data_IF_447794774084
#
_entry.id   IF_447794774084
#
_cell.length_a   1.000
_cell.length_b   1.000
_cell.length_c   1.000
_cell.angle_alpha   90.00
_cell.angle_beta   90.00
_cell.angle_gamma   90.00
#
_symmetry.space_group_name_H-M   'P 1'
#
loop_
_entity.id
_entity.type
_entity.pdbx_description
1 polymer ?
#
# COMPACT_ATOMS: atom_id res chain seq x y z
N UNK A 1 -7.53 -2.81 29.26
CA UNK A 1 -6.90 -3.07 27.99
C UNK A 1 -8.71 -3.25 26.91
N UNK A 2 -8.47 -2.07 25.88
CA UNK A 2 -9.31 -2.14 24.59
C UNK A 2 -8.80 -3.63 24.51
N UNK A 3 -9.69 -4.95 23.91
CA UNK A 3 -9.87 -5.64 23.62
C UNK A 3 -8.61 -5.83 21.76
N UNK A 4 -7.90 -5.97 21.43
CA UNK A 4 -7.37 -5.88 19.81
C UNK A 4 -7.99 -6.28 18.83
N UNK A 5 -9.13 -6.79 18.68
CA UNK A 5 -10.87 -6.39 18.04
C UNK A 5 -11.21 -5.00 18.21
N UNK A 6 -11.11 -4.52 19.15
CA UNK A 6 -12.30 -3.07 19.13
C UNK A 6 -11.34 -2.04 17.91
N UNK A 7 -9.74 -2.04 18.77
CA UNK A 7 -8.69 -1.24 18.03
C UNK A 7 -9.06 -1.45 16.57
N UNK A 8 -8.83 -2.77 15.97
CA UNK A 8 -8.93 -2.96 14.89
C UNK A 8 -10.14 -2.65 13.66
N UNK A 9 -11.29 -2.85 14.59
CA UNK A 9 -12.34 -2.39 13.61
C UNK A 9 -12.49 -0.39 13.56
N UNK A 10 -12.09 -0.03 14.87
CA UNK A 10 -11.57 1.44 14.12
C UNK A 10 -11.08 1.97 13.69
N UNK A 11 -9.85 1.34 13.24
CA UNK A 11 -9.05 1.57 12.24
C UNK A 11 -9.55 1.38 10.77
N UNK A 12 -9.78 -0.13 11.01
CA UNK A 12 -11.21 -0.60 9.49
C UNK A 12 -11.52 0.33 8.65
N UNK A 13 -12.88 0.91 10.33
CA UNK A 13 -13.56 2.42 9.82
C UNK A 13 -13.27 3.23 9.38
N UNK A 14 -11.87 3.92 10.15
CA UNK A 14 -10.92 5.01 9.54
C UNK A 14 -10.33 4.52 8.46
N UNK A 15 -10.10 3.33 7.85
CA UNK A 15 -9.83 3.53 6.45
C UNK A 15 -10.46 3.23 5.26
N UNK A 16 -12.33 3.10 6.00
CA UNK A 16 -13.68 3.06 4.74
C UNK A 16 -13.81 4.04 4.74
N UNK A 17 -14.01 4.76 5.65
CA UNK A 17 -14.44 6.24 5.23
C UNK A 17 -13.47 7.37 4.81
N UNK A 18 -12.30 7.59 5.24
CA UNK A 18 -10.92 8.44 4.21
C UNK A 18 -11.10 7.50 3.07
N UNK A 19 -11.80 6.61 2.26
CA UNK A 19 -10.96 5.67 1.42
C UNK A 19 -10.22 5.50 0.87
N UNK A 20 -9.15 5.47 2.03
CA UNK A 20 -7.79 5.26 1.75
C UNK A 20 -7.27 3.67 1.07
N UNK A 21 -8.18 2.76 1.13
CA UNK A 21 -8.46 1.74 0.52
C UNK A 21 -9.09 1.60 -0.96
N UNK A 22 -9.32 2.69 -1.52
CA UNK A 22 -9.60 3.22 -2.92
C UNK A 22 -8.25 2.52 -3.69
N UNK A 23 -8.59 1.54 -4.36
CA UNK A 23 -7.27 1.41 -5.30
C UNK A 23 -7.63 1.97 -6.76
N UNK A 24 -7.09 2.35 -7.61
CA UNK A 24 -7.07 2.65 -8.86
C UNK A 24 -7.04 1.23 -9.37
N UNK A 25 -8.20 0.58 -10.52
CA UNK A 25 -8.55 0.09 -11.61
C UNK A 25 -8.55 -0.15 -12.78
N UNK A 26 -8.03 -0.79 -14.07
CA UNK A 26 -8.40 -0.42 -14.84
C UNK A 26 -9.74 -0.44 -15.46
N UNK A 27 -10.03 -0.31 -16.26
CA UNK A 27 -11.70 -0.15 -16.39
C UNK A 27 -11.89 -0.23 -18.17
N UNK A 28 -10.90 0.45 -18.69
CA UNK A 28 -10.81 0.31 -20.26
C UNK A 28 -9.59 -0.54 -21.07
N UNK A 29 -9.96 -1.14 -22.14
CA UNK A 29 -8.74 -2.14 -22.52
C UNK A 29 -9.07 -1.38 -23.79
N UNK A 30 -7.73 -1.03 -24.84
CA UNK A 30 -7.54 -1.02 -26.06
C UNK A 30 -8.40 -2.04 -27.02
N UNK A 31 -9.06 -1.74 -27.82
CA UNK A 31 -9.55 -2.88 -29.04
C UNK A 31 -8.67 -3.83 -29.38
N UNK A 32 -7.51 -3.22 -29.66
CA UNK A 32 -6.52 -4.54 -29.79
C UNK A 32 -6.51 -5.37 -28.87
N UNK A 33 -6.85 -5.11 -27.06
CA UNK A 33 -6.64 -6.47 -26.23
C UNK A 33 -7.78 -6.80 -26.10
N UNK A 34 -8.87 -6.83 -27.21
CA UNK A 34 -10.51 -7.69 -27.08
C UNK A 34 -10.40 -8.24 -27.87
N UNK A 35 -9.51 -8.78 -28.51
CA UNK A 35 -10.12 -9.47 -29.54
C UNK A 35 -9.37 -11.27 -29.20
N UNK A 36 -10.03 -12.23 -29.65
CA UNK A 36 -9.77 -13.61 -28.78
C UNK A 36 -8.37 -13.69 -29.28
N UNK A 37 -7.43 -14.24 -28.30
CA UNK A 37 -6.02 -14.80 -28.63
C UNK A 37 -5.63 -15.13 -29.92
N UNK A 38 -5.36 -14.17 -30.76
CA UNK A 38 -4.52 -15.05 -32.34
C UNK A 38 -3.24 -16.16 -31.62
N UNK A 39 -2.62 -15.34 -31.03
CA UNK A 39 -1.59 -16.26 -30.29
C UNK A 39 -1.50 -15.68 -28.66
N UNK A 40 -1.18 -16.88 -27.47
CA UNK A 40 -1.03 -16.46 -26.61
C UNK A 40 -0.15 -16.14 -25.92
N UNK A 41 0.35 -14.81 -25.81
CA UNK A 41 2.06 -14.72 -25.88
C UNK A 41 1.67 -13.30 -25.01
N UNK A 42 0.91 -12.27 -25.00
CA UNK A 42 0.75 -10.98 -24.15
C UNK A 42 -0.46 -10.77 -23.92
N UNK A 43 -1.22 -11.21 -22.81
CA UNK A 43 -2.44 -11.24 -22.07
C UNK A 43 -2.27 -9.83 -20.97
N UNK A 44 -1.08 -9.12 -21.05
CA UNK A 44 -0.71 -8.30 -20.37
C UNK A 44 -2.03 -6.49 -20.44
N UNK A 45 -2.61 -6.27 -19.81
CA UNK A 45 -2.88 -5.04 -20.09
C UNK A 45 -1.66 -3.92 -20.11
N UNK A 46 -2.47 -2.45 -20.92
CA UNK A 46 -1.33 -1.76 -20.84
C UNK A 46 -0.62 -1.22 -19.34
N UNK A 47 -1.94 -1.30 -18.06
CA UNK A 47 -0.84 -1.67 -17.00
C UNK A 47 -0.33 -2.23 -16.42
N UNK A 48 0.13 -3.48 -17.18
CA UNK A 48 1.45 -3.71 -17.22
C UNK A 48 0.87 -5.75 -16.36
N UNK A 49 -0.25 -5.84 -15.67
CA UNK A 49 -0.92 -6.97 -15.22
C UNK A 49 -1.89 -7.89 -16.16
N UNK A 50 -1.66 -9.00 -15.71
CA UNK A 50 -2.72 -10.37 -16.80
C UNK A 50 -3.65 -9.37 -16.64
N UNK A 51 -4.65 -8.94 -17.90
CA UNK A 51 -6.18 -9.13 -18.01
C UNK A 51 -6.97 -9.91 -17.20
N UNK A 52 -6.34 -11.31 -16.77
CA UNK A 52 -7.59 -12.16 -16.05
C UNK A 52 -7.74 -11.82 -14.39
N UNK A 53 -6.51 -10.84 -14.42
CA UNK A 53 -5.99 -10.36 -13.28
C UNK A 53 -6.81 -9.06 -12.47
N UNK A 54 -7.68 -8.79 -13.43
CA UNK A 54 -8.46 -7.54 -13.00
C UNK A 54 -9.81 -8.14 -12.85
N UNK A 55 -10.71 -7.53 -11.38
CA UNK A 55 -11.48 -7.84 -10.75
C UNK A 55 -12.39 -7.07 -11.68
N UNK A 56 -13.13 -7.82 -12.05
CA UNK A 56 -14.81 -7.02 -13.03
C UNK A 56 -15.49 -7.41 -12.49
N UNK A 57 -16.08 -6.20 -11.65
CA UNK A 57 -17.69 -6.50 -11.22
C UNK A 57 -18.76 -6.29 -12.94
N UNK A 58 -17.93 -5.28 -13.48
CA UNK A 58 -18.75 -5.09 -14.88
C UNK A 58 -17.68 -5.34 -16.20
N UNK A 59 -18.46 -6.19 -17.50
CA UNK A 59 -17.47 -6.44 -18.97
C UNK A 59 -16.87 -4.85 -19.22
N UNK A 60 -14.96 -5.40 -19.11
CA UNK A 60 -14.62 -4.17 -19.48
C UNK A 60 -14.86 -3.02 -21.06
N UNK A 61 -15.23 -1.76 -21.09
CA UNK A 61 -15.68 -0.94 -22.11
C UNK A 61 -14.38 -0.96 -22.56
N UNK A 62 -15.05 -1.41 -24.77
CA UNK A 62 -14.19 -0.80 -25.36
C UNK A 62 -13.53 0.39 -25.55
N UNK A 63 -12.31 0.85 -25.76
CA UNK A 63 -12.21 2.37 -26.08
C UNK A 63 -11.44 2.20 -27.65
N UNK A 64 -12.43 3.39 -28.48
CA UNK A 64 -11.87 3.37 -29.92
C UNK A 64 -10.11 4.35 -29.92
N UNK A 65 -9.45 4.34 -29.14
CA UNK A 65 -8.33 4.90 -29.32
C UNK A 65 -7.15 3.61 -28.72
N UNK A 66 -5.81 3.37 -29.29
CA UNK A 66 -5.00 2.97 -29.68
C UNK A 66 -3.93 2.70 -28.25
N UNK A 67 -3.92 4.27 -27.02
CA UNK A 67 -2.86 4.20 -26.42
C UNK A 67 -3.69 4.41 -25.35
N UNK A 68 -3.24 3.56 -24.47
CA UNK A 68 -3.09 3.24 -22.83
C UNK A 68 -2.96 4.47 -22.30
N UNK A 69 -3.03 4.72 -21.51
CA UNK A 69 -3.24 5.82 -19.84
C UNK A 69 -3.54 5.74 -19.14
N UNK A 70 -3.01 5.56 -17.48
CA UNK A 70 -3.53 5.23 -16.37
C UNK A 70 -4.58 6.39 -15.63
N UNK A 71 -4.47 7.94 -16.85
CA UNK A 71 -5.34 8.42 -15.76
C UNK A 71 -6.59 8.06 -16.07
N UNK A 72 -6.80 7.88 -17.94
CA UNK A 72 -8.21 7.62 -18.31
C UNK A 72 -8.93 6.21 -18.63
N UNK A 73 -7.89 5.20 -18.50
CA UNK A 73 -8.00 3.94 -18.48
C UNK A 73 -8.42 3.31 -17.00
N UNK A 74 -8.10 3.97 -15.91
CA UNK A 74 -7.96 4.02 -14.55
C UNK A 74 -9.26 4.32 -13.92
N UNK A 75 -9.86 3.78 -12.82
CA UNK A 75 -11.02 4.56 -11.72
C UNK A 75 -10.73 3.57 -10.59
N UNK A 76 -10.70 4.56 -9.52
CA UNK A 76 -10.99 4.32 -8.26
C UNK A 76 -11.97 3.09 -7.86
N UNK A 77 -11.35 1.67 -7.86
CA UNK A 77 -12.75 0.80 -6.73
C UNK A 77 -13.06 1.33 -5.55
N UNK A 78 -13.86 1.04 -5.27
CA UNK A 78 -14.50 1.39 -3.96
C UNK A 78 -14.09 0.19 -2.75
N UNK A 79 -13.90 0.24 -1.95
CA UNK A 79 -14.17 -0.88 -0.78
C UNK A 79 -13.34 -1.91 -0.54
N UNK A 80 -12.22 -1.78 -1.17
CA UNK A 80 -11.52 -2.94 -1.63
C UNK A 80 -10.83 -3.53 -0.02
N UNK A 81 -11.29 -4.85 -0.02
CA UNK A 81 -9.86 -5.62 0.81
C UNK A 81 -8.76 -5.50 0.74
N UNK A 82 -7.69 -4.57 0.41
CA UNK A 82 -6.65 -4.28 0.41
C UNK A 82 -6.09 -4.05 1.73
N UNK A 83 -6.14 -4.29 2.61
CA UNK A 83 -5.89 -3.86 4.13
C UNK A 83 -5.99 -5.27 5.07
N UNK A 84 -5.50 -5.26 6.15
CA UNK A 84 -5.46 -6.33 7.36
C UNK A 84 -4.53 -6.20 8.42
N UNK A 85 -4.08 -7.27 8.73
CA UNK A 85 -3.20 -7.37 10.07
C UNK A 85 -2.57 -8.72 9.54
N UNK A 86 -1.32 -8.45 9.16
CA UNK A 86 -0.13 -9.68 9.34
C UNK A 86 0.83 -10.81 10.53
N UNK A 87 0.61 -11.44 10.77
CA UNK A 87 1.21 -12.46 11.97
C UNK A 87 2.47 -12.93 11.44
N UNK A 88 3.73 -12.21 12.22
CA UNK A 88 5.07 -12.54 12.29
C UNK A 88 5.43 -13.34 12.93
N UNK A 89 5.46 -14.83 12.28
CA UNK A 89 5.66 -16.18 13.87
C UNK A 89 7.08 -16.07 14.25
N UNK A 90 8.09 -15.27 13.89
CA UNK A 90 9.37 -15.40 14.19
C UNK A 90 9.59 -14.49 15.35
N UNK A 91 9.12 -13.34 14.94
CA UNK A 91 9.07 -12.31 16.04
C UNK A 91 8.04 -11.63 16.75
N UNK A 92 6.67 -13.09 16.96
CA UNK A 92 5.80 -12.98 17.48
C UNK A 92 5.20 -12.02 17.60
N UNK A 93 4.85 -11.14 16.61
CA UNK A 93 4.04 -9.52 16.88
C UNK A 93 2.81 -9.60 15.28
N UNK A 94 1.97 -8.50 15.67
CA UNK A 94 1.02 -8.66 14.66
C UNK A 94 1.39 -7.21 13.86
N UNK A 95 1.33 -7.13 12.41
CA UNK A 95 1.61 -5.36 11.90
C UNK A 95 0.27 -5.49 11.06
N UNK A 96 -0.50 -4.44 10.89
CA UNK A 96 -1.40 -3.65 10.37
C UNK A 96 -0.68 -3.00 9.28
N UNK A 97 -1.47 -3.24 8.39
CA UNK A 97 -1.06 -3.36 6.43
C UNK A 97 -2.13 -2.72 6.04
N UNK A 98 -1.67 -1.18 4.98
CA UNK A 98 -2.54 -0.71 4.02
C UNK A 98 -1.79 -0.45 2.93
N UNK A 99 -2.65 -1.34 1.28
CA UNK A 99 -2.40 -0.70 -0.03
C UNK A 99 -2.83 0.37 -0.07
N UNK A 100 -3.06 1.35 -0.56
CA UNK A 100 -3.56 3.16 -0.32
C UNK A 100 -3.22 3.43 -2.50
N UNK A 101 -3.97 3.88 -2.73
CA UNK A 101 -3.25 4.84 -4.08
C UNK A 101 -2.45 5.51 -4.09
N UNK A 102 -1.41 5.77 -5.31
CA UNK A 102 -0.29 6.77 -4.99
C UNK A 102 -0.53 8.18 -4.49
N UNK A 103 -1.75 8.69 -4.83
CA UNK A 103 -2.92 9.78 -4.63
C UNK A 103 -3.22 10.34 -2.99
N UNK A 104 -2.85 9.18 -2.31
CA UNK A 104 -3.95 9.12 -1.04
C UNK A 104 -3.40 10.16 -0.24
N UNK A 105 -4.21 11.47 0.42
CA UNK A 105 -3.52 12.30 0.80
C UNK A 105 -2.62 11.82 1.82
N UNK A 106 -1.55 12.67 1.72
CA UNK A 106 -0.48 12.28 3.54
C UNK A 106 -1.02 12.86 4.48
N UNK A 107 -2.02 13.64 5.01
CA UNK A 107 -2.38 14.19 6.01
C UNK A 107 -3.56 12.62 6.42
N UNK A 108 -4.20 12.11 5.80
CA UNK A 108 -4.97 10.72 6.14
C UNK A 108 -4.20 9.86 6.29
N UNK A 109 -2.90 9.71 5.86
CA UNK A 109 -2.00 8.65 6.47
C UNK A 109 -1.24 9.17 7.82
N UNK A 110 -1.17 10.03 7.60
CA UNK A 110 -0.53 10.60 9.32
C UNK A 110 -1.74 10.21 10.11
N UNK A 111 -2.76 10.88 10.06
CA UNK A 111 -4.08 10.78 11.26
C UNK A 111 -3.96 9.31 11.71
N UNK A 112 -4.06 8.30 10.28
CA UNK A 112 -3.96 6.80 10.62
C UNK A 112 -3.02 6.24 11.51
N UNK A 113 -1.99 6.86 11.25
CA UNK A 113 -0.74 6.41 11.86
C UNK A 113 -0.46 7.07 13.52
N UNK A 114 -1.27 8.45 13.32
CA UNK A 114 -1.69 8.98 14.93
C UNK A 114 -2.26 7.71 15.84
N UNK A 115 -3.22 7.57 14.90
CA UNK A 115 -4.47 7.03 15.78
C UNK A 115 -4.33 5.58 16.37
N UNK A 116 -3.27 4.83 15.96
CA UNK A 116 -2.60 3.56 17.08
C UNK A 116 -1.84 4.11 17.58
N UNK A 117 -0.63 5.43 17.75
CA UNK A 117 -0.21 5.77 18.85
C UNK A 117 -0.72 6.57 19.93
N UNK A 118 -0.54 5.95 20.94
CA UNK A 118 -0.99 6.63 22.55
C UNK A 118 -0.61 8.11 22.46
N UNK A 119 0.19 8.08 21.82
CA UNK A 119 0.74 9.92 21.92
C UNK A 119 1.46 10.25 20.45
N UNK A 120 0.83 11.33 19.99
CA UNK A 120 1.50 12.23 18.76
C UNK A 120 3.11 11.85 18.85
N UNK A 121 3.51 11.62 17.76
CA UNK A 121 5.08 10.97 17.82
C UNK A 121 5.66 12.52 17.62
N UNK A 122 6.76 12.85 18.88
CA UNK A 122 7.63 14.12 18.48
C UNK A 122 8.91 14.42 17.62
N UNK A 123 8.68 13.13 17.26
CA UNK A 123 10.13 12.64 16.24
C UNK A 123 9.90 11.94 15.53
N UNK A 124 9.97 11.97 13.71
CA UNK A 124 9.49 11.28 12.84
C UNK A 124 11.41 10.97 12.26
N UNK A 125 11.69 9.68 12.21
CA UNK A 125 12.65 9.53 11.45
C UNK A 125 12.67 8.49 10.19
N UNK A 126 13.29 9.21 8.98
CA UNK A 126 13.22 8.70 7.77
C UNK A 126 14.16 7.92 7.15
N UNK A 127 14.62 6.77 7.35
CA UNK A 127 15.71 5.71 6.98
C UNK A 127 15.77 5.42 5.58
N UNK A 128 16.61 6.12 4.59
CA UNK A 128 16.43 5.83 3.03
C UNK A 128 17.92 4.77 3.16
N UNK A 129 17.35 4.36 2.06
CA UNK A 129 18.60 3.03 1.34
C UNK A 129 18.39 3.31 -0.07
N UNK A 130 19.28 2.44 -0.77
CA UNK A 130 19.67 1.72 -1.79
C UNK A 130 18.34 0.31 -2.15
N UNK A 131 18.06 0.07 -3.79
CA UNK A 131 17.71 -1.14 -3.87
C UNK A 131 18.56 -2.19 -3.47
N UNK A 132 19.91 -2.02 -3.61
CA UNK A 132 20.37 -2.91 -3.98
C UNK A 132 21.39 -3.64 -2.13
N UNK A 133 21.76 -4.35 -2.14
CA UNK A 133 22.39 -4.71 -0.82
C UNK A 133 23.72 -4.28 -0.85
N UNK A 134 23.60 -3.37 0.76
CA UNK A 134 25.35 -2.94 1.26
C UNK A 134 25.63 -3.74 1.90
N UNK A 135 26.83 -3.63 2.11
CA UNK A 135 27.59 -4.35 3.47
C UNK A 135 28.51 -3.63 4.14
N UNK A 136 27.98 -3.21 5.34
CA UNK A 136 28.76 -1.76 6.55
C UNK A 136 29.94 -2.67 7.27
N UNK A 137 31.08 -1.92 7.86
CA UNK A 137 31.73 -2.57 8.61
C UNK A 137 31.00 -2.73 9.79
N UNK A 138 31.39 -4.21 10.43
CA UNK A 138 30.63 -4.51 11.92
C UNK A 138 30.59 -3.05 13.08
N UNK A 139 31.92 -2.46 13.11
CA UNK A 139 31.76 -1.49 14.00
C UNK A 139 30.50 0.27 13.88
N UNK A 140 30.69 -0.20 12.47
CA UNK A 140 29.84 1.48 12.22
C UNK A 140 28.07 0.84 11.61
N UNK A 141 27.87 -0.60 11.61
CA UNK A 141 26.57 -1.03 11.92
C UNK A 141 26.36 -1.82 13.35
N UNK A 142 27.30 -1.62 14.44
CA UNK A 142 26.70 -1.33 16.12
C UNK A 142 26.29 0.16 16.26
N UNK A 143 26.88 0.99 15.76
CA UNK A 143 27.26 2.17 16.24
C UNK A 143 26.03 2.88 15.89
N UNK A 144 25.55 2.72 14.06
CA UNK A 144 23.91 3.07 13.53
C UNK A 144 23.23 2.37 14.46
N UNK A 145 23.18 1.24 14.76
CA UNK A 145 22.25 0.97 15.13
C UNK A 145 21.59 1.42 16.61
N UNK A 146 22.44 1.52 17.57
CA UNK A 146 22.72 1.90 18.67
C UNK A 146 22.21 2.96 18.61
N UNK A 147 22.52 4.18 18.14
CA UNK A 147 22.25 5.63 18.15
C UNK A 147 20.55 5.54 17.41
N UNK A 148 20.42 5.02 16.45
CA UNK A 148 18.89 5.24 15.92
C UNK A 148 17.95 4.68 17.30
N UNK A 149 18.52 3.12 17.91
CA UNK A 149 17.40 3.05 18.97
C UNK A 149 17.80 3.56 20.12
N UNK A 150 18.57 4.40 20.62
CA UNK A 150 18.90 5.42 21.99
C UNK A 150 17.77 6.62 21.57
N UNK A 151 17.75 7.49 20.12
CA UNK A 151 17.23 8.53 19.93
C UNK A 151 15.64 7.99 19.95
N UNK A 152 15.18 6.75 19.36
CA UNK A 152 13.40 6.86 19.68
C UNK A 152 12.87 6.43 20.90
N UNK A 153 13.96 5.94 21.91
CA UNK A 153 13.66 5.89 23.21
C UNK A 153 13.98 6.92 23.40
N UNK A 154 14.73 8.09 23.15
CA UNK A 154 14.54 8.97 24.23
C UNK A 154 13.40 10.35 23.55
N UNK A 155 13.48 10.39 22.10
CA UNK A 155 12.07 10.64 21.77
C UNK A 155 10.42 10.47 22.95
N UNK A 156 10.45 8.40 22.17
CA UNK A 156 9.70 8.42 22.87
C UNK A 156 8.62 8.27 24.19
N UNK A 157 10.03 8.77 25.17
CA UNK A 157 9.79 8.92 27.07
C UNK A 157 9.48 10.40 27.29
N UNK A 158 8.63 10.82 26.16
CA UNK A 158 8.34 12.15 26.72
C UNK A 158 6.67 12.34 26.74
#
# INVERSE_FOLDING_TARGET
MPSHKSSYEKWREAISTRGLNNRPTCILFSKQQLLPPQQEQNDECGCGRLKRSHSYEDPPKSRSTTEWNFISCSAPMKNTKNFGILYHPYELYWTKFIRCATNAPAEDLYNLICEDCSQQPSLIISICGGEKYFKMNKRWEKEFMRGIIEAAKVAGNV
#
